data_IF_119501170161
#
_entry.id   IF_119501170161
#
_cell.length_a   1.000
_cell.length_b   1.000
_cell.length_c   1.000
_cell.angle_alpha   90.00
_cell.angle_beta   90.00
_cell.angle_gamma   90.00
#
_symmetry.space_group_name_H-M   'P 1'
#
loop_
_entity.id
_entity.type
_entity.pdbx_description
1 polymer ?
#
# COMPACT_ATOMS: atom_id res chain seq x y z
N UNK A 1 18.55 -3.29 -17.62
CA UNK A 1 17.08 -3.42 -16.76
C UNK A 1 17.52 -2.95 -15.63
N UNK A 2 16.30 -1.58 -15.45
CA UNK A 2 16.60 -1.04 -14.18
C UNK A 2 16.02 -1.37 -13.29
N UNK A 3 17.01 -2.16 -12.31
CA UNK A 3 16.17 -2.28 -10.73
C UNK A 3 16.58 -0.75 -9.99
N UNK A 4 15.12 0.08 -10.03
CA UNK A 4 14.98 1.00 -9.36
C UNK A 4 14.26 0.64 -8.29
N UNK A 5 14.88 1.34 -7.31
CA UNK A 5 14.70 1.09 -5.75
C UNK A 5 14.15 2.61 -5.12
N UNK A 6 12.87 2.47 -4.55
CA UNK A 6 12.43 3.58 -3.16
C UNK A 6 13.12 3.19 -2.11
N UNK A 7 13.32 3.91 -1.80
CA UNK A 7 13.56 4.28 -0.48
C UNK A 7 13.06 4.96 0.75
N UNK A 8 11.93 4.45 1.52
CA UNK A 8 11.39 5.33 2.60
C UNK A 8 12.45 5.34 4.30
N UNK A 9 12.85 6.43 4.51
CA UNK A 9 13.79 6.25 5.51
C UNK A 9 12.74 6.73 7.31
N UNK A 10 13.54 5.95 8.14
CA UNK A 10 12.50 6.57 9.21
C UNK A 10 12.08 8.01 9.79
N UNK A 11 12.98 8.50 8.55
CA UNK A 11 12.75 10.25 8.96
C UNK A 11 11.66 10.45 8.78
N UNK A 12 11.40 9.81 7.10
CA UNK A 12 9.72 9.81 6.54
C UNK A 12 10.15 10.84 5.12
N UNK A 13 11.33 10.48 4.44
CA UNK A 13 11.55 10.66 3.14
C UNK A 13 12.02 9.56 2.31
N UNK A 14 11.21 9.85 0.92
CA UNK A 14 10.92 8.92 0.26
C UNK A 14 12.17 9.37 -0.31
N UNK A 15 13.09 8.26 -1.40
CA UNK A 15 14.36 8.60 -2.29
C UNK A 15 14.25 7.38 -3.69
N UNK A 16 14.42 8.43 -4.95
CA UNK A 16 14.46 7.35 -5.80
C UNK A 16 15.21 8.32 -7.00
N UNK A 17 16.30 7.46 -8.06
CA UNK A 17 16.50 7.97 -9.10
C UNK A 17 16.93 9.66 -8.52
N UNK A 18 17.88 9.59 -7.49
CA UNK A 18 18.38 10.73 -6.99
C UNK A 18 17.43 11.94 -6.84
N UNK A 19 15.96 11.70 -6.68
CA UNK A 19 14.80 12.67 -6.12
C UNK A 19 14.54 12.24 -4.92
N UNK A 20 14.29 13.11 -4.32
CA UNK A 20 13.43 12.73 -3.08
C UNK A 20 12.33 13.23 -2.28
N UNK A 21 11.32 13.45 -1.78
CA UNK A 21 10.07 13.86 -1.46
C UNK A 21 9.86 12.97 0.09
N UNK A 22 9.17 14.20 0.85
CA UNK A 22 8.94 13.93 1.80
C UNK A 22 7.76 12.59 1.88
N UNK A 23 7.66 12.01 2.83
CA UNK A 23 6.34 10.80 3.32
C UNK A 23 5.96 10.47 4.09
N UNK A 24 4.94 9.97 4.52
CA UNK A 24 4.42 9.90 5.42
C UNK A 24 4.69 7.87 6.15
N UNK A 25 4.95 7.80 7.27
CA UNK A 25 4.73 6.44 7.73
C UNK A 25 4.10 6.31 8.56
N UNK A 26 3.79 4.81 9.03
CA UNK A 26 3.13 4.75 10.44
C UNK A 26 3.13 5.68 11.33
N UNK A 27 1.96 5.82 12.09
CA UNK A 27 2.50 6.71 13.23
C UNK A 27 2.96 6.84 14.36
N UNK A 28 3.29 5.15 14.78
CA UNK A 28 4.45 5.10 15.45
C UNK A 28 5.59 5.00 14.90
N UNK A 29 6.27 4.91 13.81
CA UNK A 29 6.98 5.37 12.85
C UNK A 29 7.81 3.75 12.47
N UNK A 30 9.25 3.14 12.76
CA UNK A 30 9.45 1.63 11.79
C UNK A 30 9.42 0.96 12.97
N UNK A 31 9.32 -0.50 12.72
CA UNK A 31 9.92 -1.50 13.56
C UNK A 31 10.61 -2.27 12.56
N UNK A 32 11.06 -3.68 13.30
CA UNK A 32 11.59 -4.54 12.55
C UNK A 32 10.34 -5.44 11.91
N UNK A 33 10.53 -6.00 10.87
CA UNK A 33 9.36 -7.41 10.24
C UNK A 33 8.93 -8.40 10.86
N UNK A 34 9.75 -8.75 12.10
CA UNK A 34 9.54 -9.79 13.05
C UNK A 34 9.13 -9.57 14.31
N UNK A 35 8.49 -7.97 14.09
CA UNK A 35 7.90 -7.21 15.64
C UNK A 35 6.78 -6.82 14.63
N UNK A 36 6.26 -6.43 13.96
CA UNK A 36 5.26 -6.32 13.21
C UNK A 36 3.68 -6.58 13.34
N UNK A 37 3.11 -5.90 13.85
CA UNK A 37 1.54 -6.41 14.26
C UNK A 37 0.78 -5.60 13.79
N UNK A 38 -0.50 -6.17 13.10
CA UNK A 38 -1.33 -4.89 12.89
C UNK A 38 -1.97 -4.35 13.94
N UNK A 39 -2.31 -3.27 13.59
CA UNK A 39 -3.01 -2.13 14.02
C UNK A 39 -1.91 -1.49 15.39
N UNK A 40 -0.46 -2.00 14.95
CA UNK A 40 0.83 -1.62 15.39
C UNK A 40 0.81 -0.06 15.23
N UNK A 41 0.27 0.48 14.09
CA UNK A 41 0.44 2.26 13.89
C UNK A 41 2.36 1.98 13.22
N UNK A 42 3.08 1.09 12.87
CA UNK A 42 4.53 1.09 12.91
C UNK A 42 4.28 0.45 11.29
N UNK A 43 5.39 0.66 10.57
CA UNK A 43 5.82 0.31 9.04
C UNK A 43 6.79 -0.70 9.54
N UNK A 44 6.79 -1.73 8.68
CA UNK A 44 8.08 -2.89 8.84
C UNK A 44 9.17 -2.41 7.80
N UNK A 45 10.30 -2.39 8.70
CA UNK A 45 11.15 -2.35 8.13
C UNK A 45 12.23 -3.30 7.08
N UNK A 46 12.40 -3.55 5.98
CA UNK A 46 13.12 -4.51 4.79
C UNK A 46 12.91 -3.67 3.50
N UNK A 47 12.97 -4.89 2.74
CA UNK A 47 13.02 -4.53 1.39
C UNK A 47 12.11 -5.92 0.92
N UNK A 48 10.68 -4.81 0.16
CA UNK A 48 9.53 -5.13 -0.62
C UNK A 48 9.87 -4.95 -1.95
N UNK A 49 9.25 -6.51 -2.64
CA UNK A 49 8.95 -6.00 -4.20
C UNK A 49 7.79 -5.53 -3.98
N UNK A 50 7.35 -4.18 -5.27
CA UNK A 50 6.18 -4.06 -5.76
C UNK A 50 5.44 -5.08 -6.79
N UNK A 51 4.53 -5.47 -6.10
CA UNK A 51 4.08 -6.09 -7.21
C UNK A 51 2.64 -5.71 -7.96
N UNK A 52 1.49 -5.16 -7.67
CA UNK A 52 0.94 -4.46 -8.65
C UNK A 52 0.82 -3.06 -8.40
N UNK A 53 -0.15 -2.41 -9.40
CA UNK A 53 -0.93 -0.88 -8.79
C UNK A 53 -2.35 -1.01 -8.98
N UNK A 54 -2.80 -0.47 -8.19
CA UNK A 54 -4.44 -0.09 -7.81
C UNK A 54 -4.67 1.07 -8.24
N UNK A 55 -5.32 1.60 -8.58
CA UNK A 55 -5.52 3.21 -9.22
C UNK A 55 -6.73 3.62 -9.30
N UNK A 56 -7.14 5.00 -9.43
CA UNK A 56 -8.98 5.41 -9.46
C UNK A 56 -8.86 6.25 -10.91
N UNK A 57 -9.58 5.17 -12.08
CA UNK A 57 -9.81 5.40 -13.17
C UNK A 57 -10.55 7.00 -12.75
N UNK A 58 -11.72 7.02 -12.50
CA UNK A 58 -12.34 8.78 -12.56
C UNK A 58 -11.59 9.62 -11.67
N UNK A 59 -10.07 9.73 -11.10
CA UNK A 59 -9.43 10.83 -10.94
C UNK A 59 -8.12 10.88 -11.47
N UNK A 60 -7.15 9.99 -11.85
CA UNK A 60 -5.93 9.59 -12.15
C UNK A 60 -6.28 8.76 -13.51
N UNK A 61 -5.06 9.81 -14.37
CA UNK A 61 -4.42 8.90 -15.83
C UNK A 61 -4.31 7.29 -15.39
N UNK A 62 -4.47 6.57 -16.56
CA UNK A 62 -3.37 5.13 -16.16
C UNK A 62 -1.86 5.31 -15.99
N UNK A 63 -1.38 4.60 -14.92
CA UNK A 63 0.29 5.20 -14.30
C UNK A 63 0.65 4.14 -15.62
N UNK A 64 1.78 4.50 -15.61
CA UNK A 64 2.78 4.40 -16.56
C UNK A 64 3.56 3.50 -16.20
N UNK A 65 3.67 2.29 -15.89
CA UNK A 65 3.98 0.95 -15.19
C UNK A 65 3.77 -0.14 -15.98
N UNK A 66 5.13 -0.81 -16.10
CA UNK A 66 5.40 -1.87 -15.97
C UNK A 66 4.63 -3.35 -15.12
N UNK A 67 4.29 -3.09 -13.63
CA UNK A 67 3.58 -3.41 -13.19
C UNK A 67 2.10 -4.00 -13.62
N UNK A 68 1.50 -4.92 -13.22
CA UNK A 68 0.15 -5.37 -13.45
C UNK A 68 -0.56 -3.93 -12.82
N UNK A 69 -1.46 -3.17 -13.07
CA UNK A 69 -2.36 -1.97 -13.13
C UNK A 69 -3.71 -2.41 -12.76
N UNK A 70 -4.66 -2.33 -11.85
CA UNK A 70 -5.67 -2.61 -11.84
C UNK A 70 -6.70 -1.38 -11.18
N UNK A 71 -7.70 -1.34 -12.14
CA UNK A 71 -8.67 0.04 -12.05
C UNK A 71 -9.17 -0.25 -10.89
N UNK A 72 -9.48 0.34 -9.85
CA UNK A 72 -10.24 0.22 -8.51
C UNK A 72 -11.71 0.51 -8.67
N UNK A 73 -12.53 0.13 -8.22
CA UNK A 73 -14.47 0.09 -8.11
C UNK A 73 -14.73 0.51 -6.77
N UNK A 74 -15.88 0.97 -6.82
CA UNK A 74 -16.88 1.53 -5.77
C UNK A 74 -16.35 0.48 -5.23
N UNK A 75 -16.83 -0.53 -5.05
CA UNK A 75 -16.96 -1.81 -3.94
C UNK A 75 -15.46 -2.60 -4.08
N UNK A 76 -14.44 -1.69 -4.38
CA UNK A 76 -13.13 -2.46 -4.03
C UNK A 76 -12.86 -2.29 -2.18
N UNK A 77 -12.27 -3.49 -1.73
CA UNK A 77 -11.86 -3.29 -0.09
C UNK A 77 -10.61 -3.80 -0.03
N UNK A 78 -10.02 -4.00 1.48
CA UNK A 78 -9.10 -4.60 1.67
C UNK A 78 -8.98 -5.16 3.24
N UNK A 79 -8.86 -6.58 3.07
CA UNK A 79 -9.33 -7.19 4.54
C UNK A 79 -8.23 -7.06 5.43
N UNK A 80 -7.93 -6.48 6.52
CA UNK A 80 -7.71 -6.28 7.62
C UNK A 80 -7.22 -6.76 8.88
N UNK A 81 -8.48 -8.09 9.08
CA UNK A 81 -8.76 -8.91 10.20
C UNK A 81 -7.33 -10.08 9.82
N UNK A 82 -7.35 -9.98 11.44
CA UNK A 82 -5.94 -11.48 11.29
C UNK A 82 -6.03 -12.67 11.47
N UNK A 83 -7.19 -12.72 11.24
CA UNK A 83 -7.86 -14.26 11.84
C UNK A 83 -8.54 -14.64 10.60
N UNK A 84 -8.75 -13.92 9.71
CA UNK A 84 -9.60 -14.07 8.32
C UNK A 84 -8.45 -14.24 7.44
N UNK A 85 -9.35 -15.56 6.83
CA UNK A 85 -8.41 -16.45 5.84
C UNK A 85 -7.98 -14.84 4.02
N UNK A 86 -8.63 -14.26 4.20
CA UNK A 86 -8.39 -13.17 3.27
C UNK A 86 -7.38 -12.33 3.74
N UNK A 87 -7.07 -12.34 4.83
CA UNK A 87 -6.34 -11.12 5.93
C UNK A 87 -5.17 -10.62 4.71
N UNK A 88 -5.36 -9.38 4.71
CA UNK A 88 -4.45 -8.52 4.01
C UNK A 88 -4.07 -8.97 2.45
N UNK A 89 -5.84 -9.12 1.85
CA UNK A 89 -5.67 -9.09 0.47
C UNK A 89 -6.94 -8.07 -0.22
N UNK A 90 -6.90 -8.36 -1.49
CA UNK A 90 -8.15 -7.43 -1.35
C UNK A 90 -9.74 -8.33 -1.26
N UNK A 91 -10.67 -7.70 -1.20
CA UNK A 91 -12.04 -8.11 -1.15
C UNK A 91 -12.87 -7.54 -1.84
N UNK A 92 -14.26 -7.78 -1.65
CA UNK A 92 -15.35 -6.89 -2.65
C UNK A 92 -16.35 -6.77 -1.07
N UNK A 93 -16.91 -5.27 -1.37
CA UNK A 93 -17.66 -5.04 -0.21
C UNK A 93 -18.99 -5.01 -0.95
N UNK A 94 -19.63 -5.69 -0.23
CA UNK A 94 -19.93 -5.58 1.48
C UNK A 94 -19.21 -6.61 1.83
N UNK A 95 -17.99 -6.89 2.61
CA UNK A 95 -17.60 -8.18 3.42
C UNK A 95 -17.49 -7.76 4.83
N UNK A 96 -17.53 -9.28 5.67
CA UNK A 96 -17.87 -9.51 7.26
C UNK A 96 -17.10 -9.14 7.54
N UNK A 97 -15.72 -9.68 7.72
CA UNK A 97 -14.25 -9.13 8.47
C UNK A 97 -14.15 -7.52 8.43
N UNK A 98 -13.63 -7.13 9.13
CA UNK A 98 -12.79 -6.37 9.46
C UNK A 98 -12.24 -5.74 8.15
N UNK A 99 -12.31 -4.55 7.55
CA UNK A 99 -11.62 -3.98 6.34
C UNK A 99 -11.45 -2.78 5.92
N UNK A 100 -10.80 -2.34 5.28
CA UNK A 100 -10.65 -1.09 4.53
C UNK A 100 -11.50 -1.43 3.16
N UNK A 101 -11.89 0.34 3.24
CA UNK A 101 -12.54 0.67 1.79
C UNK A 101 -11.36 1.62 0.83
N UNK A 102 -11.39 0.81 -0.06
CA UNK A 102 -10.31 1.72 -0.92
C UNK A 102 -10.98 2.54 -1.90
N UNK A 103 -11.99 2.60 -2.13
CA UNK A 103 -12.72 4.00 -2.71
C UNK A 103 -13.24 4.58 -1.99
N UNK A 104 -12.98 5.65 -1.80
CA UNK A 104 -12.87 7.01 -0.86
C UNK A 104 -13.38 8.51 -1.21
N UNK A 105 -13.81 9.12 -0.42
CA UNK A 105 -13.84 10.09 -1.23
C UNK A 105 -12.84 11.14 -0.77
N UNK A 106 -11.44 11.05 0.41
CA UNK A 106 -10.18 11.43 0.20
C UNK A 106 -9.63 10.75 -0.52
N UNK A 107 -8.10 11.70 -0.82
CA UNK A 107 -7.15 11.21 -1.86
C UNK A 107 -5.86 10.64 -1.58
N UNK A 108 -6.61 9.67 -0.36
CA UNK A 108 -5.50 8.68 0.24
C UNK A 108 -5.34 7.59 -0.42
N UNK A 109 -6.19 7.08 -1.52
CA UNK A 109 -6.25 5.49 -2.04
C UNK A 109 -6.07 6.01 -3.58
N UNK A 110 -5.62 7.32 -4.24
CA UNK A 110 -5.95 7.23 -5.60
C UNK A 110 -5.32 6.33 -6.30
N UNK A 111 -4.01 6.46 -5.75
CA UNK A 111 -3.08 5.31 -6.44
C UNK A 111 -2.52 4.46 -5.07
N UNK A 112 -2.33 2.85 -5.61
CA UNK A 112 -1.62 2.34 -4.47
C UNK A 112 -1.29 1.45 -5.12
N UNK A 113 0.47 1.51 -4.40
CA UNK A 113 1.44 0.14 -4.94
C UNK A 113 1.47 -0.81 -4.07
N UNK A 114 0.68 -2.36 -4.03
CA UNK A 114 0.97 -3.22 -3.07
C UNK A 114 2.65 -3.91 -3.06
N UNK A 115 2.71 -3.85 -2.02
CA UNK A 115 4.20 -4.77 -1.41
C UNK A 115 3.84 -6.05 -1.14
N UNK A 116 5.32 -6.53 -1.54
CA UNK A 116 5.10 -8.11 -1.12
C UNK A 116 5.61 -8.45 0.32
N UNK A 117 5.20 -7.89 1.04
CA UNK A 117 5.60 -7.80 2.93
C UNK A 117 4.80 -9.40 2.93
N UNK A 118 3.87 -9.32 2.54
CA UNK A 118 3.09 -10.81 3.27
C UNK A 118 3.08 -11.73 2.08
#
# INVERSE_FOLDING_TARGET
MDNAAFIATAAGQLQWNGRAARCALGKSGVTPSESKREGDGASPIGIWPMRQVLWRPDRIAAPATRLPAVELIPDAGWCDAPADPFYNRPVLLPYAASHEKLWREDHIYDLIVELGYN
#
